data_IF_909668841792
#
_entry.id   IF_909668841792
#
_cell.length_a   1.000
_cell.length_b   1.000
_cell.length_c   1.000
_cell.angle_alpha   90.00
_cell.angle_beta   90.00
_cell.angle_gamma   90.00
#
_symmetry.space_group_name_H-M   'P 1'
#
loop_
_entity.id
_entity.type
_entity.pdbx_description
1 polymer ?
#
# COMPACT_ATOMS: atom_id res chain seq x y z
N UNK A 1 -26.08 -17.11 11.89
CA UNK A 1 -24.97 -16.07 12.86
C UNK A 1 -23.37 -16.57 12.77
N UNK A 2 -23.00 -15.70 12.19
CA UNK A 2 -21.45 -16.46 11.46
C UNK A 2 -20.80 -16.47 13.18
N UNK A 3 -20.20 -17.90 13.06
CA UNK A 3 -19.44 -18.46 14.43
C UNK A 3 -18.43 -16.99 14.56
N UNK A 4 -17.83 -17.06 15.85
CA UNK A 4 -16.55 -15.97 15.96
C UNK A 4 -15.20 -16.41 15.11
N UNK A 5 -15.24 -17.83 15.17
CA UNK A 5 -14.11 -18.49 14.18
C UNK A 5 -14.04 -17.87 12.89
N UNK A 6 -15.11 -17.59 12.07
CA UNK A 6 -15.38 -17.39 10.48
C UNK A 6 -15.30 -15.97 10.60
N UNK A 7 -15.78 -14.91 11.55
CA UNK A 7 -15.38 -13.96 11.61
C UNK A 7 -14.16 -13.37 11.63
N UNK A 8 -13.27 -14.08 12.84
CA UNK A 8 -11.91 -13.64 13.14
C UNK A 8 -10.87 -13.83 12.00
N UNK A 9 -11.44 -14.85 11.32
CA UNK A 9 -10.60 -15.36 10.04
C UNK A 9 -11.11 -14.34 8.94
N UNK A 10 -12.02 -13.84 8.50
CA UNK A 10 -12.51 -12.97 7.54
C UNK A 10 -12.05 -11.81 7.52
N UNK A 11 -11.39 -11.14 9.16
CA UNK A 11 -10.98 -10.08 9.63
C UNK A 11 -9.63 -10.05 9.11
N UNK A 12 -8.86 -11.24 9.37
CA UNK A 12 -7.36 -11.57 8.95
C UNK A 12 -7.05 -11.43 7.73
N UNK A 13 -8.34 -12.36 6.65
CA UNK A 13 -7.74 -12.18 5.27
C UNK A 13 -8.09 -11.20 4.66
N UNK A 14 -9.17 -10.09 4.99
CA UNK A 14 -9.27 -8.85 4.86
C UNK A 14 -8.21 -7.92 5.14
N UNK A 15 -7.65 -8.31 6.35
CA UNK A 15 -6.28 -7.26 6.77
C UNK A 15 -5.07 -7.63 5.54
N UNK A 16 -5.10 -8.96 5.58
CA UNK A 16 -3.75 -9.65 4.24
C UNK A 16 -4.17 -9.22 3.09
N UNK A 17 -5.44 -9.00 2.59
CA UNK A 17 -5.54 -8.58 1.34
C UNK A 17 -5.12 -6.96 0.86
N UNK A 18 -5.80 -6.12 2.69
CA UNK A 18 -4.80 -4.69 1.94
C UNK A 18 -3.79 -4.64 2.01
N UNK A 19 -3.02 -5.63 3.04
CA UNK A 19 -1.42 -5.46 3.01
C UNK A 19 -0.97 -5.87 1.57
N UNK A 20 -1.47 -6.71 1.04
CA UNK A 20 -0.89 -7.90 -0.33
C UNK A 20 -1.00 -6.80 -1.08
N UNK A 21 -2.01 -5.67 -1.13
CA UNK A 21 -2.08 -4.85 -2.27
C UNK A 21 -1.28 -3.76 -2.05
N UNK A 22 -0.48 -3.89 -1.53
CA UNK A 22 0.63 -2.76 -1.38
C UNK A 22 0.29 -1.47 -1.19
N UNK A 23 0.93 -0.72 0.19
CA UNK A 23 0.67 0.39 0.25
C UNK A 23 0.64 1.59 -0.64
N UNK A 24 2.02 1.44 -1.86
CA UNK A 24 2.02 2.34 -2.74
C UNK A 24 1.07 2.69 -3.71
N UNK A 25 0.80 0.82 -4.34
CA UNK A 25 -0.32 1.08 -4.86
C UNK A 25 -1.65 1.74 -4.55
N UNK A 26 -2.26 1.36 -3.71
CA UNK A 26 -3.64 2.03 -2.84
C UNK A 26 -3.39 3.42 -2.31
N UNK A 27 -1.99 3.82 -2.02
CA UNK A 27 -1.65 5.52 -1.96
C UNK A 27 -1.63 6.58 -3.18
N UNK A 28 -1.24 5.76 -4.42
CA UNK A 28 -1.17 5.79 -5.66
C UNK A 28 -2.40 6.60 -6.15
N UNK A 29 -3.75 5.35 -6.05
CA UNK A 29 -5.09 5.18 -6.84
C UNK A 29 -5.30 6.37 -5.78
N UNK A 30 -5.26 6.12 -4.69
CA UNK A 30 -6.42 7.26 -3.91
C UNK A 30 -5.75 8.84 -4.46
N UNK A 31 -4.82 9.15 -4.27
CA UNK A 31 -3.77 10.26 -4.97
C UNK A 31 -4.92 10.85 -5.91
N UNK A 32 -4.77 9.90 -7.19
CA UNK A 32 -5.42 9.76 -8.62
C UNK A 32 -6.86 10.14 -8.36
N UNK A 33 -7.56 9.98 -7.71
CA UNK A 33 -8.65 9.76 -7.06
C UNK A 33 -9.21 11.33 -6.16
N UNK A 34 -8.36 11.50 -5.51
CA UNK A 34 -8.16 12.91 -4.68
C UNK A 34 -7.91 14.22 -5.62
N UNK A 35 -6.85 13.92 -6.46
CA UNK A 35 -6.41 14.85 -7.92
C UNK A 35 -7.82 15.05 -9.11
N UNK A 36 -8.43 13.51 -9.02
CA UNK A 36 -9.98 14.07 -9.78
C UNK A 36 -10.70 14.84 -8.75
N UNK A 37 -10.96 15.40 -7.88
CA UNK A 37 -12.06 15.86 -7.01
C UNK A 37 -11.67 17.66 -7.29
N UNK A 38 -12.58 18.14 -7.53
CA UNK A 38 -12.34 19.65 -7.90
C UNK A 38 -12.15 20.61 -6.88
N UNK A 39 -10.92 20.02 -5.89
CA UNK A 39 -10.08 20.88 -4.96
C UNK A 39 -9.14 21.92 -5.18
N UNK A 40 -8.60 22.76 -4.81
CA UNK A 40 -7.42 23.43 -4.66
C UNK A 40 -6.64 22.87 -5.02
N UNK A 41 -6.37 21.73 -4.69
CA UNK A 41 -4.66 20.73 -5.19
C UNK A 41 -4.62 20.20 -6.56
N UNK A 42 -6.09 19.72 -7.29
CA UNK A 42 -6.47 19.70 -8.72
C UNK A 42 -6.25 21.01 -9.37
N UNK A 43 -6.56 22.14 -8.73
CA UNK A 43 -6.65 23.20 -9.55
C UNK A 43 -5.08 23.56 -9.56
N UNK A 44 -3.97 23.16 -8.62
CA UNK A 44 -2.29 23.55 -8.45
C UNK A 44 -1.51 22.33 -9.35
N UNK A 45 -2.22 21.50 -9.05
CA UNK A 45 -1.96 19.88 -10.27
C UNK A 45 -2.05 20.11 -12.07
N UNK A 46 -2.73 20.76 -12.18
CA UNK A 46 -3.25 21.36 -13.83
C UNK A 46 -2.30 22.85 -14.05
N UNK A 47 -1.89 22.98 -12.98
CA UNK A 47 -1.14 24.60 -13.36
C UNK A 47 -0.01 24.04 -13.30
N UNK A 48 1.14 23.37 -12.49
CA UNK A 48 1.82 22.34 -12.53
C UNK A 48 2.23 21.59 -13.48
N UNK A 49 1.31 21.03 -14.47
CA UNK A 49 1.20 20.25 -15.56
C UNK A 49 1.51 21.04 -16.71
N UNK A 50 0.48 22.60 -16.69
CA UNK A 50 0.81 23.38 -18.16
C UNK A 50 2.08 24.05 -17.83
N UNK A 51 2.45 24.44 -16.64
CA UNK A 51 4.00 25.31 -16.32
C UNK A 51 4.95 24.22 -16.79
N UNK A 52 5.20 22.84 -16.67
CA UNK A 52 6.17 21.78 -17.04
C UNK A 52 5.42 21.88 -18.39
N UNK A 53 4.75 21.92 -19.08
CA UNK A 53 4.83 22.10 -20.71
C UNK A 53 5.32 23.12 -21.17
N UNK A 54 5.34 24.39 -20.66
CA UNK A 54 6.01 25.45 -20.99
C UNK A 54 7.72 25.27 -21.18
N UNK A 55 8.11 24.89 -19.52
CA UNK A 55 9.54 25.10 -19.87
C UNK A 55 9.73 23.93 -20.54
N UNK A 56 9.05 23.10 -21.26
CA UNK A 56 9.38 21.73 -22.17
C UNK A 56 9.94 22.24 -23.40
N UNK A 57 8.52 23.49 -23.89
CA UNK A 57 8.34 24.52 -24.95
C UNK A 57 9.80 25.64 -24.93
N UNK A 58 9.78 26.22 -23.77
CA UNK A 58 10.63 27.24 -24.04
C UNK A 58 12.60 26.41 -24.08
N UNK A 59 11.90 25.19 -23.25
CA UNK A 59 13.60 24.92 -23.74
C UNK A 59 14.53 24.28 -25.03
N UNK A 60 12.56 23.87 -25.92
CA UNK A 60 12.75 23.39 -27.32
C UNK A 60 13.41 24.59 -27.98
N UNK A 61 12.60 25.54 -28.14
CA UNK A 61 13.10 27.11 -28.69
C UNK A 61 13.70 27.93 -28.17
N UNK A 62 14.30 27.40 -26.95
CA UNK A 62 16.10 27.92 -26.93
C UNK A 62 17.08 27.25 -27.73
N UNK A 63 16.81 25.74 -27.88
CA UNK A 63 17.76 24.84 -28.59
C UNK A 63 17.70 24.92 -30.20
N UNK A 64 16.37 25.73 -30.88
CA UNK A 64 16.22 25.93 -31.73
C UNK A 64 17.20 27.33 -32.32
N UNK A 65 17.26 28.57 -31.41
CA UNK A 65 17.88 29.29 -31.70
C UNK A 65 19.39 29.58 -31.37
N UNK A 66 19.62 30.11 -32.59
CA UNK A 66 21.30 29.88 -32.48
C UNK A 66 21.87 31.19 -31.17
N UNK A 67 22.53 30.77 -30.21
CA UNK A 67 23.16 31.39 -28.90
C UNK A 67 23.95 32.73 -29.58
N UNK A 68 24.60 31.96 -30.35
CA UNK A 68 25.64 33.31 -31.28
C UNK A 68 25.30 34.32 -31.67
N UNK A 69 24.33 34.09 -32.98
CA UNK A 69 23.66 35.06 -34.49
C UNK A 69 22.67 35.74 -33.29
N UNK A 70 21.69 35.23 -32.61
CA UNK A 70 20.37 35.64 -31.86
C UNK A 70 20.99 35.60 -30.60
N UNK A 71 21.56 36.25 -29.72
CA UNK A 71 21.98 35.84 -28.58
C UNK A 71 20.79 36.85 -27.93
N UNK A 72 20.41 38.44 -28.03
CA UNK A 72 19.58 38.94 -27.86
C UNK A 72 18.24 38.10 -27.80
N UNK A 73 17.44 37.50 -28.43
CA UNK A 73 16.77 36.69 -28.47
C UNK A 73 16.71 35.06 -27.70
N UNK A 74 17.71 35.09 -27.80
CA UNK A 74 18.02 33.44 -26.94
C UNK A 74 18.11 34.17 -25.27
N UNK A 75 18.81 35.05 -25.03
CA UNK A 75 18.92 35.66 -23.52
C UNK A 75 17.51 35.45 -23.38
N UNK A 76 16.98 36.32 -23.74
CA UNK A 76 15.41 36.68 -23.32
C UNK A 76 14.47 35.51 -23.30
N UNK A 77 14.79 34.45 -24.06
CA UNK A 77 14.03 33.15 -23.39
C UNK A 77 14.78 32.29 -22.61
N UNK A 78 16.03 32.40 -22.34
CA UNK A 78 16.97 31.58 -21.12
C UNK A 78 16.15 32.13 -20.15
N UNK A 79 15.65 33.51 -19.68
CA UNK A 79 15.21 34.05 -18.65
C UNK A 79 13.80 33.87 -18.10
N UNK A 80 12.97 33.95 -19.78
CA UNK A 80 11.88 33.41 -19.07
C UNK A 80 12.13 32.40 -19.03
N UNK A 81 12.78 30.89 -19.48
CA UNK A 81 12.41 29.95 -18.88
C UNK A 81 12.81 29.44 -17.66
N UNK A 82 13.92 30.57 -17.20
CA UNK A 82 14.45 30.18 -15.70
C UNK A 82 13.46 30.68 -14.56
N UNK A 83 12.51 32.01 -15.07
CA UNK A 83 11.71 32.32 -14.83
C UNK A 83 10.48 31.14 -14.12
N UNK A 84 9.71 30.33 -15.21
CA UNK A 84 8.59 29.50 -15.29
C UNK A 84 9.45 28.13 -14.89
N UNK A 85 10.30 27.65 -15.06
CA UNK A 85 11.40 27.15 -14.01
C UNK A 85 10.96 27.16 -12.62
N UNK A 86 11.42 28.47 -12.24
CA UNK A 86 11.24 28.73 -10.58
C UNK A 86 10.18 28.56 -10.09
N UNK A 87 8.65 29.46 -11.26
CA UNK A 87 7.36 29.30 -10.87
C UNK A 87 6.75 27.71 -10.54
N UNK A 88 7.10 26.49 -11.56
CA UNK A 88 7.03 25.26 -11.65
C UNK A 88 7.71 24.24 -10.49
N UNK A 89 9.09 24.70 -10.11
CA UNK A 89 9.69 24.20 -8.91
C UNK A 89 9.12 24.73 -7.72
N UNK A 90 8.67 25.75 -7.35
CA UNK A 90 7.99 26.43 -6.31
C UNK A 90 6.40 25.43 -5.77
N UNK A 91 5.56 25.47 -7.17
CA UNK A 91 4.48 24.73 -7.13
C UNK A 91 4.45 23.02 -7.01
N UNK A 92 5.81 22.91 -7.79
CA UNK A 92 6.21 21.36 -6.95
C UNK A 92 6.34 21.05 -5.30
N UNK A 93 7.28 22.15 -4.96
CA UNK A 93 7.23 22.06 -3.45
C UNK A 93 6.15 21.52 -2.99
N UNK A 94 5.13 22.72 -3.09
CA UNK A 94 3.95 22.66 -2.39
C UNK A 94 2.97 20.98 -2.71
N UNK A 95 3.03 20.53 -4.28
CA UNK A 95 2.53 19.46 -4.02
C UNK A 95 3.25 18.48 -3.50
N UNK A 96 4.09 18.19 -3.72
CA UNK A 96 5.25 17.31 -3.04
C UNK A 96 4.59 17.21 -1.16
N UNK A 97 5.13 18.53 -0.90
CA UNK A 97 4.57 18.47 0.53
C UNK A 97 3.55 17.92 0.91
N UNK A 98 2.38 18.39 0.21
CA UNK A 98 0.56 17.95 0.17
C UNK A 98 0.50 16.06 -0.16
N UNK A 99 1.36 15.71 -0.79
CA UNK A 99 1.22 14.58 -1.51
C UNK A 99 1.89 13.69 0.17
N UNK A 100 2.88 14.20 0.61
CA UNK A 100 3.37 13.80 2.22
C UNK A 100 2.42 13.81 3.03
N UNK A 101 1.68 14.60 3.22
CA UNK A 101 0.78 14.59 4.38
C UNK A 101 -0.56 13.91 4.11
N UNK A 102 -1.00 13.48 2.80
CA UNK A 102 -1.82 13.02 2.16
C UNK A 102 -1.52 11.78 2.26
N UNK A 103 0.14 11.16 1.78
CA UNK A 103 0.11 9.57 2.42
C UNK A 103 0.19 9.26 3.64
N UNK A 104 0.59 10.11 4.49
CA UNK A 104 0.52 9.96 5.94
C UNK A 104 -0.63 9.55 6.59
N UNK A 105 -1.41 10.92 6.01
CA UNK A 105 -2.82 10.32 6.70
C UNK A 105 -3.50 9.02 6.26
N UNK A 106 -3.46 8.99 5.05
CA UNK A 106 -3.65 7.67 4.82
C UNK A 106 -2.87 6.33 5.32
N UNK A 107 -1.65 6.14 5.80
CA UNK A 107 -0.99 5.13 6.27
C UNK A 107 -1.62 5.21 7.78
N UNK A 108 -1.86 6.31 8.46
CA UNK A 108 -2.81 6.41 9.99
C UNK A 108 -3.95 5.70 9.64
N UNK A 109 -5.43 6.14 8.58
CA UNK A 109 -5.82 5.66 8.54
C UNK A 109 -6.17 3.84 8.32
N UNK A 110 -5.45 3.42 7.74
CA UNK A 110 -4.75 1.86 6.72
C UNK A 110 -4.27 1.07 8.28
N UNK A 111 -3.37 1.95 8.88
CA UNK A 111 -2.99 1.85 10.42
C UNK A 111 -3.71 1.26 11.71
N UNK A 112 -4.27 2.45 11.54
CA UNK A 112 -5.41 2.27 12.27
C UNK A 112 -6.84 0.83 12.10
N UNK A 113 -7.00 1.23 10.42
CA UNK A 113 -8.13 0.17 9.91
C UNK A 113 -8.00 -1.22 10.22
N UNK A 114 -6.78 -1.22 10.07
CA UNK A 114 -5.65 -2.79 9.87
C UNK A 114 -5.17 -3.42 11.64
N UNK A 115 -4.41 -2.32 12.34
CA UNK A 115 -4.27 -2.77 13.99
C UNK A 115 -5.28 -2.48 14.40
N UNK A 116 -5.79 -1.26 14.45
CA UNK A 116 -7.10 -1.16 15.35
C UNK A 116 -7.95 -2.63 15.43
N UNK A 117 -8.56 -2.33 14.36
CA UNK A 117 -9.27 -3.58 14.36
C UNK A 117 -9.13 -4.97 14.96
N UNK A 118 -7.91 -5.09 14.39
CA UNK A 118 -7.29 -6.10 15.62
C UNK A 118 -7.36 -6.27 17.20
N UNK A 119 -7.07 -5.00 17.11
CA UNK A 119 -6.81 -4.55 19.06
C UNK A 119 -8.46 -5.01 19.20
N UNK A 120 -9.33 -4.09 18.80
CA UNK A 120 -10.57 -3.78 18.70
C UNK A 120 -11.01 -4.94 19.21
N UNK A 121 -11.16 -6.88 17.95
CA UNK A 121 -11.25 -7.75 17.99
C UNK A 121 -11.09 -8.01 19.32
N UNK A 122 -9.51 -8.38 19.53
CA UNK A 122 -8.42 -8.77 20.49
C UNK A 122 -9.23 -8.69 22.01
N UNK A 123 -9.81 -6.96 21.93
CA UNK A 123 -10.19 -6.63 23.22
C UNK A 123 -11.61 -6.80 23.74
N UNK A 124 -12.74 -6.86 22.87
CA UNK A 124 -14.18 -7.02 22.75
C UNK A 124 -14.19 -8.65 22.97
N UNK A 125 -13.52 -9.39 22.36
CA UNK A 125 -13.44 -11.19 22.35
C UNK A 125 -12.50 -11.40 23.23
N UNK A 126 -12.00 -10.91 24.50
CA UNK A 126 -10.89 -11.18 25.11
C UNK A 126 -11.54 -12.38 25.94
N UNK A 127 -12.57 -12.11 26.15
CA UNK A 127 -13.36 -12.75 27.56
C UNK A 127 -14.14 -14.28 26.92
N UNK A 128 -14.28 -14.27 25.64
CA UNK A 128 -15.11 -15.51 24.89
C UNK A 128 -13.92 -16.51 24.63
N UNK A 129 -14.23 -17.58 24.70
CA UNK A 129 -13.61 -19.19 24.18
C UNK A 129 -13.73 -19.29 22.59
N UNK A 130 -13.06 -18.58 21.95
CA UNK A 130 -13.01 -19.06 20.73
C UNK A 130 -13.28 -20.57 20.03
N UNK A 131 -12.62 -21.45 20.98
CA UNK A 131 -13.02 -22.96 20.79
C UNK A 131 -12.97 -23.65 22.19
N UNK A 132 -13.74 -24.82 23.03
CA UNK A 132 -13.31 -25.60 23.81
C UNK A 132 -13.43 -26.73 23.56
N UNK A 133 -11.69 -26.86 24.16
CA UNK A 133 -10.87 -28.54 24.07
C UNK A 133 -11.93 -29.50 24.84
N UNK A 134 -12.29 -30.29 24.40
CA UNK A 134 -12.39 -31.69 25.23
C UNK A 134 -11.39 -31.83 26.86
N UNK A 135 -12.14 -31.95 27.84
CA UNK A 135 -10.94 -32.40 28.66
C UNK A 135 -10.32 -33.81 28.59
N UNK A 136 -8.86 -32.93 29.03
CA UNK A 136 -7.50 -34.22 28.73
C UNK A 136 -6.85 -34.29 28.07
N UNK A 137 -7.31 -33.94 26.81
CA UNK A 137 -6.36 -33.75 25.31
C UNK A 137 -5.34 -33.03 25.92
N UNK A 138 -4.87 -32.10 26.36
CA UNK A 138 -3.55 -31.14 26.13
C UNK A 138 -3.07 -31.33 27.78
N UNK A 139 -1.49 -31.45 27.94
CA UNK A 139 -0.69 -31.47 29.24
C UNK A 139 -1.55 -29.96 29.83
N UNK A 140 -1.27 -29.32 31.11
CA UNK A 140 -1.68 -28.40 31.73
C UNK A 140 -0.82 -27.23 31.31
N UNK A 141 0.17 -27.36 30.80
CA UNK A 141 1.23 -26.21 30.73
C UNK A 141 0.90 -25.73 28.93
N UNK A 142 0.42 -27.09 28.44
CA UNK A 142 -0.58 -26.16 26.68
C UNK A 142 -1.70 -25.37 26.92
N UNK A 143 -2.30 -26.29 27.99
CA UNK A 143 -4.00 -25.57 27.94
C UNK A 143 -3.69 -24.19 28.84
N UNK A 144 -2.95 -24.13 29.47
CA UNK A 144 -2.51 -22.85 29.93
C UNK A 144 -2.02 -21.55 29.05
N UNK A 145 -0.97 -22.21 28.28
CA UNK A 145 -0.70 -21.31 27.11
C UNK A 145 -1.71 -21.01 25.96
N UNK A 146 -2.87 -22.01 25.83
CA UNK A 146 -4.23 -21.65 24.70
C UNK A 146 -4.40 -20.29 25.08
N UNK A 147 -5.13 -20.82 26.62
CA UNK A 147 -5.91 -19.85 27.33
C UNK A 147 -5.50 -18.48 27.28
N UNK A 148 -4.21 -18.15 27.30
CA UNK A 148 -3.16 -16.77 27.90
C UNK A 148 -3.88 -15.65 26.88
N UNK A 149 -4.04 -14.57 26.94
CA UNK A 149 -3.72 -13.80 28.17
C UNK A 149 -5.46 -14.15 29.23
N UNK A 150 -6.33 -14.29 28.52
CA UNK A 150 -7.33 -14.19 29.27
C UNK A 150 -8.74 -14.72 28.73
N UNK A 151 -8.61 -15.65 28.37
CA UNK A 151 -9.44 -16.92 28.26
C UNK A 151 -9.63 -17.83 29.33
N UNK A 152 -10.98 -18.72 29.51
CA UNK A 152 -10.60 -19.74 30.83
C UNK A 152 -10.23 -21.40 30.40
N UNK A 153 -9.16 -21.54 31.31
CA UNK A 153 -8.55 -22.68 30.67
C UNK A 153 -9.33 -23.74 30.05
N UNK A 154 -8.92 -24.14 29.34
CA UNK A 154 -9.85 -25.69 28.28
C UNK A 154 -10.11 -24.96 27.15
N UNK A 155 -9.89 -23.53 26.68
CA UNK A 155 -10.31 -23.07 25.82
C UNK A 155 -8.91 -22.39 25.35
N UNK A 156 -9.15 -22.28 23.78
CA UNK A 156 -8.23 -21.57 22.86
C UNK A 156 -8.94 -19.94 23.03
N UNK A 157 -8.06 -18.78 23.52
CA UNK A 157 -7.71 -17.44 23.43
C UNK A 157 -7.88 -16.69 22.02
N UNK A 158 -8.35 -15.75 21.80
CA UNK A 158 -8.83 -14.88 20.30
C UNK A 158 -6.98 -14.90 20.07
N UNK A 159 -6.49 -14.54 20.75
CA UNK A 159 -5.13 -14.19 20.38
C UNK A 159 -4.06 -15.13 20.00
N UNK A 160 -4.40 -16.21 20.25
CA UNK A 160 -4.02 -17.38 19.81
C UNK A 160 -4.28 -17.88 18.23
N UNK A 161 -5.51 -17.90 18.56
CA UNK A 161 -6.52 -18.21 17.06
C UNK A 161 -6.31 -16.93 16.49
N UNK A 162 -5.61 -15.65 16.19
CA UNK A 162 -5.60 -14.67 15.18
C UNK A 162 -4.26 -14.97 15.34
N UNK A 163 -3.08 -15.21 15.75
CA UNK A 163 -1.76 -15.80 15.22
C UNK A 163 -2.38 -16.73 14.16
N UNK A 164 -2.62 -17.90 14.35
CA UNK A 164 -2.59 -18.89 13.81
C UNK A 164 -3.58 -18.62 12.58
N UNK A 165 -4.23 -17.99 12.69
CA UNK A 165 -5.09 -17.31 10.88
C UNK A 165 -4.34 -16.26 10.39
N UNK A 166 -3.03 -15.17 11.05
CA UNK A 166 -2.34 -15.01 10.29
C UNK A 166 -1.42 -15.76 9.43
N UNK A 167 -0.86 -16.54 10.50
CA UNK A 167 0.31 -17.76 9.75
C UNK A 167 -0.68 -18.10 8.81
N UNK A 168 -1.53 -18.95 9.10
CA UNK A 168 -1.98 -19.98 8.07
C UNK A 168 -2.23 -19.04 6.87
N UNK A 169 -2.56 -17.52 6.73
CA UNK A 169 -3.30 -17.06 5.67
C UNK A 169 -1.84 -16.79 4.91
N UNK A 170 -0.56 -16.20 6.04
CA UNK A 170 0.95 -16.05 5.09
C UNK A 170 1.12 -17.58 4.53
N UNK A 171 0.83 -18.46 4.80
CA UNK A 171 1.80 -19.57 4.58
C UNK A 171 1.31 -19.79 3.36
N UNK A 172 0.08 -19.91 3.33
CA UNK A 172 -0.88 -20.40 2.50
C UNK A 172 -0.78 -19.25 0.88
N UNK A 173 -0.56 -18.38 1.08
CA UNK A 173 -0.28 -17.24 0.23
C UNK A 173 1.27 -17.16 -0.72
N UNK A 174 2.14 -18.04 0.27
CA UNK A 174 3.38 -18.06 -0.03
C UNK A 174 3.42 -19.85 -0.83
N UNK A 175 2.63 -20.51 -0.22
CA UNK A 175 2.71 -21.84 -1.42
C UNK A 175 1.86 -21.44 -2.45
N UNK A 176 0.75 -20.83 -2.52
CA UNK A 176 -0.06 -20.51 -3.76
C UNK A 176 1.18 -19.75 -4.73
N UNK A 177 1.89 -18.73 -4.41
CA UNK A 177 2.81 -17.88 -5.27
C UNK A 177 3.96 -18.75 -5.81
N UNK A 178 4.80 -19.90 -4.99
CA UNK A 178 5.55 -20.72 -5.35
C UNK A 178 5.26 -21.58 -6.63
N UNK A 179 4.03 -22.25 -5.98
CA UNK A 179 3.21 -22.82 -7.30
C UNK A 179 2.92 -21.96 -8.66
N UNK A 180 2.39 -20.69 -8.25
CA UNK A 180 2.40 -20.27 -9.62
C UNK A 180 3.41 -19.44 -10.26
N UNK A 181 4.73 -19.76 -9.93
CA UNK A 181 6.04 -19.25 -10.28
C UNK A 181 6.49 -20.50 -10.76
N UNK A 182 6.40 -21.71 -10.18
CA UNK A 182 6.58 -22.93 -10.48
C UNK A 182 6.03 -23.42 -12.20
N UNK A 183 4.82 -22.54 -12.25
CA UNK A 183 3.88 -22.90 -13.19
C UNK A 183 4.45 -21.88 -14.15
N UNK A 184 4.56 -21.05 -14.34
CA UNK A 184 4.99 -19.98 -15.54
C UNK A 184 6.45 -20.07 -15.58
N UNK A 185 7.51 -20.60 -14.61
CA UNK A 185 9.00 -20.99 -15.22
C UNK A 185 8.84 -22.48 -15.95
N UNK A 186 7.84 -22.75 -16.04
CA UNK A 186 7.62 -24.50 -16.66
C UNK A 186 6.81 -23.94 -17.82
N UNK A 187 6.27 -22.91 -17.67
CA UNK A 187 5.34 -22.90 -19.03
C UNK A 187 6.55 -22.34 -20.17
N UNK A 188 7.45 -21.25 -19.76
CA UNK A 188 8.83 -20.71 -20.51
C UNK A 188 9.37 -21.62 -20.96
N UNK A 189 9.63 -22.41 -20.27
CA UNK A 189 10.58 -23.69 -20.56
C UNK A 189 10.16 -25.23 -21.69
N UNK A 190 9.73 -25.06 -22.92
CA UNK A 190 10.49 -25.62 -23.77
C UNK A 190 10.27 -25.31 -24.80
N UNK A 191 11.07 -24.45 -25.99
CA UNK A 191 11.82 -23.96 -27.49
C UNK A 191 13.19 -24.29 -27.52
N UNK A 192 13.55 -24.90 -26.10
CA UNK A 192 14.65 -25.03 -26.64
C UNK A 192 15.50 -26.54 -26.47
N UNK A 193 15.07 -27.16 -27.24
CA UNK A 193 16.20 -28.78 -27.47
C UNK A 193 15.34 -29.09 -28.40
N UNK A 194 15.47 -29.35 -30.10
CA UNK A 194 15.42 -30.04 -31.33
C UNK A 194 15.94 -29.95 -32.13
N UNK A 195 17.59 -29.64 -32.39
CA UNK A 195 18.41 -29.45 -33.70
C UNK A 195 19.79 -30.22 -33.06
N UNK A 196 19.52 -31.45 -33.21
CA UNK A 196 20.71 -32.34 -33.61
C UNK A 196 20.71 -33.39 -34.43
#
# INVERSE_FOLDING_TARGET
>A
MLSLLWSVFLVHVAIYLVNTIGASTIDNLLWLLYLKVPTSTSKKYKEQNRLKREVVQLKRDMNNTSSQDEFAKWAKLRRKHDKTMEEYEAINKQLVSQKTSFDWGVKIVRWFGTSGLKFFLQFWYSKTPVFHLPEGWLPYYMAWLLSFPRAPMGSVSIQIWSNVCATAITTMAEVVTAVLLQRATAAAAPAAKKTQ
#
